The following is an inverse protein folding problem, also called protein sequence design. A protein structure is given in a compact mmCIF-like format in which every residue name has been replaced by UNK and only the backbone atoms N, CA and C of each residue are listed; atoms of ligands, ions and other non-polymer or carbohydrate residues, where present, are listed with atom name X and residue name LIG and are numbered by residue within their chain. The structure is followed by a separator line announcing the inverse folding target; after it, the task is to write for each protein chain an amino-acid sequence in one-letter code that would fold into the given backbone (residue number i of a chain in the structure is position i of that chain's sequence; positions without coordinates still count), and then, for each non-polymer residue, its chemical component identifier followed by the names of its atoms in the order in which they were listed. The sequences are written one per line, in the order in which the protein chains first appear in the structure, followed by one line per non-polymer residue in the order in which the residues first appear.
data_IF_773947298466
#
_entry.id   IF_773947298466
#
_cell.length_a   1.000
_cell.length_b   1.000
_cell.length_c   1.000
_cell.angle_alpha   90.00
_cell.angle_beta   90.00
_cell.angle_gamma   90.00
#
_symmetry.space_group_name_H-M   'P 1'
#
loop_
_entity.id
_entity.type
_entity.pdbx_description
1 polymer ?
#
# COMPACT_ATOMS: atom_id res chain seq x y z
N UNK A 1 18.08 4.16 -0.24
CA UNK A 1 16.83 4.92 0.23
C UNK A 1 16.76 4.85 1.70
N UNK A 2 15.98 5.46 1.84
CA UNK A 2 15.11 5.81 3.42
C UNK A 2 13.90 4.86 3.82
N UNK A 3 13.82 5.03 4.85
CA UNK A 3 13.02 4.20 5.36
C UNK A 3 12.61 4.43 7.20
N UNK A 4 11.46 4.01 7.29
CA UNK A 4 10.80 4.46 9.04
C UNK A 4 10.49 2.38 8.89
N UNK A 5 10.89 1.84 10.52
CA UNK A 5 10.56 0.86 10.67
C UNK A 5 9.68 0.42 12.15
N UNK A 6 8.62 0.01 12.47
CA UNK A 6 7.81 0.04 13.30
C UNK A 6 7.30 -1.68 13.99
N UNK A 7 8.53 -2.27 14.68
CA UNK A 7 7.90 -3.23 15.52
C UNK A 7 6.57 -3.29 15.99
N UNK A 8 5.67 -4.59 15.71
CA UNK A 8 4.87 -4.82 16.44
C UNK A 8 4.80 -4.82 17.87
N UNK A 9 3.56 -3.80 18.34
CA UNK A 9 3.70 -4.38 20.27
C UNK A 9 3.68 -5.24 20.35
N UNK A 10 4.41 -6.11 20.96
CA UNK A 10 4.52 -7.64 21.30
C UNK A 10 5.47 -8.29 21.13
N UNK A 11 6.13 -9.00 21.41
CA UNK A 11 7.35 -10.60 21.09
C UNK A 11 6.48 -11.48 20.02
N UNK A 12 7.14 -11.55 19.10
CA UNK A 12 6.71 -12.52 18.34
C UNK A 12 7.26 -12.40 17.12
N UNK A 13 8.51 -13.18 16.66
CA UNK A 13 9.08 -13.64 15.42
C UNK A 13 8.57 -13.93 14.24
N UNK A 14 7.49 -14.49 14.66
CA UNK A 14 6.15 -15.17 13.41
C UNK A 14 5.44 -14.31 12.86
N UNK A 15 5.17 -12.56 12.69
CA UNK A 15 4.45 -11.72 12.38
C UNK A 15 4.87 -11.02 11.44
N UNK A 16 3.23 -11.09 10.76
CA UNK A 16 4.04 -10.24 9.43
C UNK A 16 4.26 -8.96 9.23
N UNK A 17 5.79 -8.92 8.28
CA UNK A 17 6.02 -7.77 7.64
C UNK A 17 4.66 -6.69 6.58
N UNK A 18 5.15 -5.58 6.30
CA UNK A 18 3.72 -5.05 5.78
C UNK A 18 4.90 -3.76 5.26
N UNK A 19 5.14 -3.63 4.05
CA UNK A 19 5.62 -3.15 3.48
C UNK A 19 4.95 -1.92 3.06
N UNK A 20 4.89 -0.45 2.94
CA UNK A 20 3.97 0.45 2.56
C UNK A 20 4.89 1.61 1.82
N UNK A 21 3.94 1.55 0.70
CA UNK A 21 4.34 2.55 -0.45
C UNK A 21 3.64 3.59 -0.79
N UNK A 22 3.29 4.81 -1.06
CA UNK A 22 2.85 6.14 -1.36
C UNK A 22 3.05 6.34 -2.51
N UNK A 23 1.79 6.43 -3.27
CA UNK A 23 1.89 6.76 -4.72
C UNK A 23 2.35 8.43 -5.15
N UNK A 24 1.58 9.03 -5.86
CA UNK A 24 1.93 9.85 -6.70
C UNK A 24 1.87 10.11 -8.37
N UNK A 25 3.02 9.63 -8.78
CA UNK A 25 4.49 8.96 -8.24
C UNK A 25 5.11 10.23 -7.41
N UNK A 26 6.39 9.82 -6.63
CA UNK A 26 7.31 10.49 -6.15
C UNK A 26 6.98 10.81 -4.37
N UNK A 27 5.39 10.49 -3.82
CA UNK A 27 5.06 11.09 -2.66
C UNK A 27 5.94 10.06 -1.65
N UNK A 28 6.25 10.97 -0.22
CA UNK A 28 6.96 10.39 0.67
C UNK A 28 6.01 9.52 1.08
N UNK A 29 6.35 8.33 2.11
CA UNK A 29 5.69 7.32 2.46
C UNK A 29 5.64 7.81 4.45
N UNK A 30 6.19 8.41 4.68
CA UNK A 30 6.34 9.33 5.60
C UNK A 30 4.67 9.81 6.03
N UNK A 31 3.96 10.54 4.76
CA UNK A 31 2.64 11.11 4.45
C UNK A 31 1.90 10.09 5.25
N UNK A 32 2.00 8.79 4.73
CA UNK A 32 1.16 8.16 5.33
C UNK A 32 1.23 7.48 6.94
N UNK A 33 2.83 7.43 7.38
CA UNK A 33 2.70 7.11 8.83
C UNK A 33 2.27 8.29 9.19
N UNK A 34 2.16 9.56 9.11
CA UNK A 34 1.82 10.47 10.17
C UNK A 34 0.20 11.10 9.75
N UNK A 35 -0.62 10.69 8.51
CA UNK A 35 -1.94 10.91 8.40
C UNK A 35 -2.40 9.75 8.22
N UNK A 36 -2.28 9.24 7.78
CA UNK A 36 -2.97 7.58 7.34
C UNK A 36 -3.06 6.43 8.85
N UNK A 37 -1.64 5.42 8.53
CA UNK A 37 -2.14 4.41 9.16
C UNK A 37 -0.72 3.95 9.80
N UNK A 38 0.14 5.32 9.96
CA UNK A 38 1.11 5.24 10.95
C UNK A 38 1.20 4.51 12.45
N UNK A 39 1.75 4.74 13.02
CA UNK A 39 1.43 5.05 14.94
C UNK A 39 0.85 6.05 15.94
N UNK A 40 1.23 7.29 14.73
CA UNK A 40 1.43 8.40 15.49
C UNK A 40 0.26 9.45 14.21
N UNK A 41 -0.46 10.55 15.43
CA UNK A 41 -0.67 11.71 14.30
C UNK A 41 0.48 13.00 14.50
N UNK A 42 -0.06 13.93 13.81
CA UNK A 42 1.05 15.13 13.92
C UNK A 42 -0.18 16.21 14.92
N UNK A 43 -0.20 16.43 15.98
CA UNK A 43 -1.09 17.04 16.51
C UNK A 43 -0.64 19.11 16.25
N UNK A 44 -1.70 20.07 16.20
CA UNK A 44 -1.48 21.12 16.19
C UNK A 44 -0.18 21.91 16.52
N UNK A 45 0.18 21.88 18.06
CA UNK A 45 1.20 21.81 18.31
C UNK A 45 2.58 20.70 18.17
N UNK A 46 2.81 20.48 17.25
CA UNK A 46 3.82 19.73 16.44
C UNK A 46 4.27 18.96 17.53
N UNK A 47 3.37 17.86 18.34
CA UNK A 47 3.76 16.95 19.18
C UNK A 47 3.01 15.73 18.54
N UNK A 48 3.19 14.44 18.83
CA UNK A 48 3.07 13.63 18.55
C UNK A 48 2.01 12.63 19.76
N UNK A 49 0.58 12.16 18.95
CA UNK A 49 -0.28 11.54 19.94
C UNK A 49 -0.39 10.00 18.96
N UNK A 50 -0.78 9.35 19.97
CA UNK A 50 -1.09 7.79 19.34
C UNK A 50 -1.83 7.57 18.60
N UNK A 51 -1.77 6.79 17.37
CA UNK A 51 -2.92 6.56 16.85
C UNK A 51 -3.24 4.83 17.17
N UNK A 52 -4.69 5.05 17.65
CA UNK A 52 -5.20 3.99 18.13
C UNK A 52 -5.55 2.95 17.37
N UNK A 53 -5.25 3.37 16.01
CA UNK A 53 -5.66 3.21 14.47
C UNK A 53 -4.62 1.88 13.83
N UNK A 54 -3.23 2.38 13.94
CA UNK A 54 -1.94 2.34 13.49
C UNK A 54 -1.72 0.65 13.21
N UNK A 55 -1.39 0.75 12.39
CA UNK A 55 -0.94 -0.90 11.12
C UNK A 55 -0.13 -1.38 12.39
N UNK A 56 0.74 -0.93 12.72
CA UNK A 56 1.90 -1.00 13.57
C UNK A 56 1.18 -2.39 15.19
N UNK A 57 0.01 -1.65 14.98
CA UNK A 57 -1.04 -2.86 15.83
C UNK A 57 -1.23 -3.86 15.46
N UNK A 58 -0.96 -4.49 14.23
CA UNK A 58 -1.32 -5.44 13.63
C UNK A 58 -0.53 -6.15 13.02
N UNK A 59 0.81 -5.64 12.38
CA UNK A 59 2.07 -5.96 11.65
C UNK A 59 2.94 -5.24 12.84
N UNK A 60 4.55 -5.82 11.81
CA UNK A 60 5.87 -5.25 11.77
C UNK A 60 5.75 -4.23 10.73
N UNK A 61 5.39 -2.92 10.29
CA UNK A 61 5.62 -1.87 9.14
C UNK A 61 6.96 -1.22 8.68
N UNK A 62 7.19 -1.06 7.75
CA UNK A 62 8.18 -0.72 7.20
C UNK A 62 7.48 0.69 6.25
N UNK A 63 7.83 1.93 6.47
CA UNK A 63 7.00 2.60 5.38
C UNK A 63 8.52 3.11 4.32
N UNK A 64 8.76 2.86 3.14
CA UNK A 64 9.64 2.93 2.44
C UNK A 64 9.24 4.44 1.76
N UNK A 65 10.08 5.03 1.22
CA UNK A 65 10.55 6.07 0.52
C UNK A 65 11.39 6.12 -0.74
N UNK A 66 10.31 5.71 -1.88
CA UNK A 66 10.73 5.68 -3.21
C UNK A 66 10.28 6.25 -4.36
N UNK A 67 10.54 6.78 -5.17
CA UNK A 67 12.02 6.45 -5.63
C UNK A 67 12.64 6.94 -5.29
N UNK A 68 14.30 6.58 -5.58
CA UNK A 68 15.53 7.62 -5.32
C UNK A 68 14.89 9.21 -5.55
N UNK A 69 14.95 10.37 -4.97
CA UNK A 69 14.51 11.41 -4.98
C UNK A 69 13.24 11.85 -4.17
N UNK A 70 12.46 10.67 -3.65
CA UNK A 70 11.11 10.87 -2.86
C UNK A 70 11.66 11.05 -1.74
N UNK A 71 11.22 11.80 -0.57
CA UNK A 71 11.12 12.35 0.42
C UNK A 71 12.53 12.12 0.95
N UNK A 72 12.68 11.28 2.17
CA UNK A 72 14.10 11.25 2.59
C UNK A 72 15.27 9.97 1.50
N UNK A 73 14.76 9.38 0.86
CA UNK A 73 15.54 8.91 -0.37
C UNK A 73 16.50 9.95 -1.01
N UNK A 74 17.52 10.16 -1.41
CA UNK A 74 18.25 11.39 -1.92
C UNK A 74 19.27 10.27 -2.75
N UNK A 75 20.19 10.57 -3.81
CA UNK A 75 21.27 10.61 -4.26
C UNK A 75 22.02 11.55 -4.59
N UNK A 76 23.42 11.47 -4.58
CA UNK A 76 24.35 12.93 -5.64
C UNK A 76 24.47 13.02 -7.00
N UNK A 77 24.49 11.39 -7.35
CA UNK A 77 24.43 11.07 -8.51
C UNK A 77 22.62 11.08 -9.50
N UNK A 78 23.05 12.03 -10.28
CA UNK A 78 21.46 12.09 -11.28
C UNK A 78 21.32 10.96 -12.16
N UNK A 79 22.52 10.01 -12.23
CA UNK A 79 21.67 8.64 -13.22
C UNK A 79 21.20 7.96 -11.99
N UNK A 80 21.11 7.69 -10.77
CA UNK A 80 20.34 6.72 -10.01
C UNK A 80 19.03 7.55 -10.45
N UNK A 81 18.51 8.42 -10.61
CA UNK A 81 17.24 8.95 -10.78
C UNK A 81 16.18 8.27 -11.86
N UNK A 82 15.22 7.03 -11.31
CA UNK A 82 14.63 6.43 -12.34
C UNK A 82 13.62 7.08 -12.98
N UNK A 83 12.82 7.01 -13.45
CA UNK A 83 12.13 7.71 -14.70
C UNK A 83 11.20 6.89 -15.51
N UNK A 84 11.01 5.28 -14.50
CA UNK A 84 10.36 4.12 -15.47
C UNK A 84 10.03 2.97 -13.92
N UNK A 85 8.64 2.72 -14.03
CA UNK A 85 8.45 1.28 -13.03
C UNK A 85 9.60 0.37 -12.74
N UNK A 86 10.33 -0.38 -14.09
CA UNK A 86 10.99 -1.33 -13.92
C UNK A 86 12.98 -0.77 -13.45
N UNK A 87 12.92 0.50 -13.43
CA UNK A 87 14.14 1.21 -12.73
C UNK A 87 13.87 1.23 -11.25
N UNK A 88 12.43 1.36 -10.81
CA UNK A 88 11.71 1.87 -9.50
C UNK A 88 11.68 -0.09 -8.83
N UNK A 89 11.35 -1.04 -9.65
CA UNK A 89 11.29 -1.89 -9.15
C UNK A 89 12.68 -2.57 -8.73
N UNK A 90 14.01 -2.62 -9.30
CA UNK A 90 14.73 -2.98 -9.77
C UNK A 90 15.69 -2.28 -8.24
N UNK A 91 15.93 -1.24 -7.33
CA UNK A 91 15.66 0.01 -6.65
C UNK A 91 15.36 -1.01 -5.52
N UNK A 92 13.92 -0.70 -5.76
CA UNK A 92 13.00 -0.99 -3.99
C UNK A 92 13.74 -3.03 -3.99
N UNK A 93 13.95 -3.93 -4.93
CA UNK A 93 14.57 -5.01 -4.72
C UNK A 93 15.56 -5.04 -4.22
N UNK A 94 16.75 -3.94 -4.55
CA UNK A 94 18.13 -3.65 -4.08
C UNK A 94 18.03 -3.80 -2.50
N UNK A 95 16.99 -2.37 -2.80
CA UNK A 95 16.57 -2.01 -1.30
C UNK A 95 16.44 -3.09 0.02
N UNK A 96 15.04 -4.34 -0.64
CA UNK A 96 15.03 -5.29 0.37
C UNK A 96 15.90 -6.09 0.38
N UNK A 97 16.75 -6.51 -0.35
CA UNK A 97 18.02 -7.38 -0.03
C UNK A 97 18.72 -6.33 0.65
N UNK A 98 19.11 -5.33 0.51
CA UNK A 98 20.16 -4.54 1.60
C UNK A 98 19.49 -4.53 2.89
N UNK A 99 17.97 -4.54 3.16
CA UNK A 99 17.20 -3.99 4.29
C UNK A 99 17.30 -5.30 4.87
N UNK A 100 17.48 -6.73 4.41
CA UNK A 100 17.84 -7.93 4.55
C UNK A 100 19.00 -7.84 5.66
N UNK A 101 20.10 -7.29 5.20
CA UNK A 101 21.02 -6.85 5.81
C UNK A 101 21.63 -5.44 6.45
N UNK A 102 20.36 -4.59 6.45
CA UNK A 102 20.65 -3.05 7.56
C UNK A 102 21.28 -2.24 6.54
N UNK A 103 20.90 -0.92 6.50
CA UNK A 103 21.58 0.66 6.51
C UNK A 103 20.51 1.21 6.29
N UNK A 104 20.30 3.27 6.48
CA UNK A 104 19.65 4.06 6.26
C UNK A 104 20.00 4.82 5.81
N UNK A 105 19.54 6.01 6.22
CA UNK A 105 19.15 7.37 5.95
C UNK A 105 19.61 9.07 6.03
N UNK A 106 18.81 10.31 5.24
CA UNK A 106 18.97 11.98 5.40
C UNK A 106 19.21 13.13 4.63
N UNK A 107 17.92 13.44 4.08
CA UNK A 107 18.16 15.02 3.56
C UNK A 107 16.98 16.15 3.42
N UNK A 108 16.74 16.87 4.16
CA UNK A 108 14.78 17.18 3.31
C UNK A 108 14.58 18.39 2.28
N UNK A 109 15.62 19.21 2.28
CA UNK A 109 15.64 20.94 1.97
C UNK A 109 15.74 20.61 0.45
N UNK A 110 16.63 19.78 -0.27
CA UNK A 110 16.49 19.86 -1.81
C UNK A 110 15.54 19.02 -2.48
N UNK A 111 14.80 18.46 -1.63
CA UNK A 111 13.63 17.46 -1.89
C UNK A 111 12.27 17.88 -2.46
N UNK A 112 12.05 19.07 -1.69
CA UNK A 112 10.33 19.19 -2.45
C UNK A 112 9.93 19.86 -4.15
N UNK A 113 11.73 19.76 -4.41
CA UNK A 113 11.39 20.48 -6.27
C UNK A 113 11.51 18.78 -6.99
N UNK A 114 11.86 17.94 -6.73
CA UNK A 114 11.84 16.89 -7.30
C UNK A 114 10.60 16.63 -7.20
N UNK A 115 9.81 16.25 -6.91
CA UNK A 115 8.36 16.10 -6.84
C UNK A 115 7.64 16.51 -8.29
N UNK A 116 8.06 17.33 -8.62
CA UNK A 116 7.44 18.64 -9.37
C UNK A 116 7.86 17.77 -11.06
N UNK A 117 8.69 17.40 -11.09
CA UNK A 117 10.02 17.12 -11.74
C UNK A 117 9.63 15.76 -12.22
N UNK A 118 9.25 14.76 -11.74
CA UNK A 118 9.07 13.46 -11.12
C UNK A 118 8.03 13.29 -12.02
N UNK A 119 6.45 14.17 -11.63
CA UNK A 119 5.33 14.17 -11.88
C UNK A 119 5.09 14.64 -13.43
N UNK A 120 6.26 15.58 -13.78
CA UNK A 120 5.98 15.94 -15.41
C UNK A 120 6.94 14.96 -16.38
N UNK A 121 8.12 14.36 -15.84
CA UNK A 121 8.75 13.95 -16.99
C UNK A 121 8.13 12.89 -16.81
N UNK A 122 7.80 12.28 -16.04
CA UNK A 122 7.06 10.67 -15.85
C UNK A 122 6.12 9.82 -16.91
N UNK A 123 6.89 8.81 -17.97
CA UNK A 123 6.44 8.90 -19.61
C UNK A 123 5.40 7.35 -19.32
N UNK A 124 5.19 6.75 -18.30
CA UNK A 124 4.72 5.52 -17.68
C UNK A 124 3.27 5.78 -17.12
N UNK A 125 2.94 6.63 -17.26
CA UNK A 125 1.38 6.81 -16.76
C UNK A 125 0.46 6.09 -17.22
N UNK A 126 0.44 5.54 -18.39
CA UNK A 126 -0.21 5.04 -19.31
C UNK A 126 -0.19 3.84 -19.48
N UNK A 127 1.09 3.03 -18.85
CA UNK A 127 1.39 1.86 -18.82
C UNK A 127 0.69 1.10 -18.22
N UNK A 128 0.32 -0.22 -19.04
CA UNK A 128 -0.68 -0.99 -18.14
C UNK A 128 0.24 -1.92 -17.64
N UNK A 129 0.16 -1.56 -15.84
CA UNK A 129 1.25 -2.51 -14.77
C UNK A 129 0.18 -3.70 -14.05
N UNK A 130 -1.00 -3.82 -14.84
CA UNK A 130 -1.86 -4.72 -14.90
C UNK A 130 -1.64 -6.11 -15.39
N UNK A 131 -0.95 -6.04 -16.21
CA UNK A 131 -0.32 -7.23 -17.13
C UNK A 131 0.48 -8.05 -16.42
N UNK A 132 1.46 -7.70 -15.37
CA UNK A 132 2.47 -8.34 -14.27
C UNK A 132 1.29 -9.08 -13.83
N UNK A 133 0.10 -8.97 -13.15
CA UNK A 133 -0.84 -9.67 -12.11
C UNK A 133 -0.96 -11.08 -12.57
N UNK A 134 -1.55 -11.23 -13.10
CA UNK A 134 -1.90 -12.51 -13.67
C UNK A 134 -0.54 -13.44 -13.44
N UNK A 135 0.67 -13.55 -13.41
CA UNK A 135 1.42 -14.14 -13.38
C UNK A 135 1.79 -14.44 -11.82
N UNK A 136 1.65 -12.92 -11.18
CA UNK A 136 1.71 -12.83 -9.27
C UNK A 136 0.71 -14.34 -9.37
N UNK A 137 -0.50 -13.71 -9.62
CA UNK A 137 -1.52 -15.11 -8.76
C UNK A 137 -1.39 -16.07 -9.20
N UNK A 138 -0.91 -16.67 -10.59
CA UNK A 138 -0.57 -18.33 -10.67
C UNK A 138 0.42 -18.90 -10.20
N UNK A 139 1.36 -17.83 -9.00
CA UNK A 139 2.41 -18.09 -8.61
C UNK A 139 1.91 -18.40 -7.00
N UNK A 140 0.91 -17.92 -6.91
CA UNK A 140 -0.22 -18.44 -5.22
C UNK A 140 0.06 -16.95 -4.17
N UNK A 141 0.35 -16.12 -5.37
CA UNK A 141 0.72 -14.59 -4.68
C UNK A 141 -0.83 -14.08 -4.49
N UNK A 142 -1.53 -13.58 -3.32
CA UNK A 142 -2.70 -13.08 -3.08
C UNK A 142 -2.88 -12.22 -3.19
N UNK A 143 -4.03 -11.25 -4.20
CA UNK A 143 -4.20 -10.02 -4.41
C UNK A 143 -5.65 -9.28 -3.73
N UNK A 144 -5.27 -8.92 -2.98
CA UNK A 144 -6.74 -7.27 -2.37
C UNK A 144 -6.10 -6.47 -3.12
N UNK A 145 -7.18 -6.14 -3.84
CA UNK A 145 -7.47 -4.48 -4.21
C UNK A 145 -8.51 -4.39 -3.00
N UNK A 146 -8.44 -2.63 -2.96
CA UNK A 146 -9.53 -1.40 -1.77
C UNK A 146 -9.22 -0.45 -2.62
N UNK A 147 -10.77 0.24 -2.22
CA UNK A 147 -10.97 1.71 -2.92
C UNK A 147 -12.21 2.02 -2.38
N UNK A 148 -11.47 3.47 -1.56
CA UNK A 148 -12.67 4.23 -1.40
C UNK A 148 -13.95 4.79 -1.88
N UNK A 149 -14.92 4.56 -1.66
CA UNK A 149 -16.62 5.04 -2.20
C UNK A 149 -16.14 6.21 -2.74
N UNK A 150 -15.65 7.12 -2.15
CA UNK A 150 -15.63 8.81 -2.46
C UNK A 150 -14.90 9.37 -3.44
N UNK A 151 -13.74 8.23 -3.55
CA UNK A 151 -12.49 8.72 -4.57
C UNK A 151 -13.18 8.76 -6.37
N UNK A 152 -12.53 9.71 -6.60
CA UNK A 152 -12.62 10.05 -7.77
C UNK A 152 -11.38 9.47 -8.63
N UNK A 153 -9.94 10.04 -8.52
CA UNK A 153 -9.39 10.02 -9.24
C UNK A 153 -9.03 8.19 -9.24
N UNK A 154 -8.96 7.58 -8.34
CA UNK A 154 -8.81 6.23 -8.20
C UNK A 154 -9.87 5.30 -8.16
N UNK A 155 -11.03 6.05 -8.68
CA UNK A 155 -12.27 5.41 -8.28
C UNK A 155 -12.81 3.77 -8.30
N UNK A 156 -13.49 3.74 -7.38
CA UNK A 156 -13.97 2.03 -6.75
C UNK A 156 -14.23 1.39 -8.23
N UNK A 157 -15.31 2.27 -9.07
CA UNK A 157 -15.90 1.12 -10.44
C UNK A 157 -14.77 0.80 -11.21
N UNK A 158 -14.19 2.21 -11.08
CA UNK A 158 -12.51 1.46 -12.53
C UNK A 158 -11.86 0.52 -11.98
N UNK A 159 -11.27 0.46 -10.25
CA UNK A 159 -11.16 -0.56 -9.60
C UNK A 159 -11.24 -2.14 -10.02
N UNK A 160 -12.82 -1.74 -9.39
CA UNK A 160 -13.44 -3.05 -9.39
C UNK A 160 -13.59 -3.97 -10.85
N UNK A 161 -13.65 -2.70 -12.15
CA UNK A 161 -13.88 -3.19 -13.68
C UNK A 161 -12.45 -4.16 -13.72
N UNK A 162 -11.53 -3.54 -13.92
CA UNK A 162 -10.10 -4.16 -14.27
C UNK A 162 -9.81 -5.18 -13.72
N UNK A 163 -9.93 -5.49 -11.75
CA UNK A 163 -9.90 -6.94 -11.93
C UNK A 163 -10.58 -7.56 -11.84
N UNK A 164 -12.21 -7.49 -12.45
CA UNK A 164 -13.13 -8.42 -12.96
C UNK A 164 -12.83 -8.78 -14.17
N UNK A 165 -11.58 -8.22 -15.00
CA UNK A 165 -10.96 -8.37 -16.23
C UNK A 165 -10.12 -9.70 -16.37
N UNK A 166 -9.17 -9.17 -15.34
CA UNK A 166 -7.97 -9.68 -15.38
C UNK A 166 -8.41 -11.54 -15.30
N UNK A 167 -7.21 -11.70 -16.42
CA UNK A 167 -7.73 -13.40 -17.07
C UNK A 167 -6.14 -14.28 -16.02
N UNK A 168 -7.03 -15.27 -15.33
CA UNK A 168 -6.05 -16.13 -14.35
C UNK A 168 -6.72 -17.20 -14.09
N UNK A 169 -6.57 -18.22 -13.51
CA UNK A 169 -6.64 -19.58 -13.53
C UNK A 169 -8.07 -19.42 -12.02
N UNK A 170 -7.80 -19.10 -11.61
CA UNK A 170 -8.44 -18.42 -10.14
C UNK A 170 -9.79 -17.57 -10.34
N UNK A 171 -9.89 -17.17 -11.55
CA UNK A 171 -10.95 -15.83 -11.53
C UNK A 171 -12.32 -16.32 -11.81
N UNK A 172 -12.41 -17.91 -12.49
CA UNK A 172 -14.17 -18.34 -12.25
C UNK A 172 -14.38 -18.51 -10.85
N UNK A 173 -13.42 -18.78 -9.51
CA UNK A 173 -13.70 -19.37 -7.97
C UNK A 173 -14.09 -17.59 -7.61
N UNK A 174 -12.66 -16.48 -7.90
CA UNK A 174 -12.93 -14.96 -7.52
C UNK A 174 -13.74 -14.23 -7.99
N UNK A 175 -13.80 -14.16 -8.98
CA UNK A 175 -15.27 -13.20 -9.60
C UNK A 175 -16.56 -13.69 -10.01
N UNK A 176 -16.66 -14.96 -10.59
CA UNK A 176 -17.55 -15.72 -11.74
C UNK A 176 -18.67 -15.92 -10.88
N UNK A 177 -18.58 -16.60 -9.71
CA UNK A 177 -19.76 -16.94 -8.91
C UNK A 177 -19.99 -16.65 -7.59
N UNK A 178 -18.72 -15.85 -6.99
CA UNK A 178 -18.97 -15.10 -5.77
C UNK A 178 -19.52 -14.07 -5.30
N UNK A 179 -20.64 -13.83 -4.62
CA UNK A 179 -21.18 -12.55 -4.00
C UNK A 179 -20.94 -11.64 -3.55
N UNK A 180 -21.27 -10.64 -3.72
CA UNK A 180 -20.61 -9.32 -3.28
C UNK A 180 -21.42 -9.84 -1.40
N UNK A 181 -20.56 -9.72 -0.53
CA UNK A 181 -20.86 -9.56 0.49
C UNK A 181 -21.14 -8.55 1.69
N UNK A 182 -21.65 -8.42 2.59
CA UNK A 182 -21.10 -6.89 3.32
C UNK A 182 -19.60 -7.11 4.38
N UNK A 183 -19.16 -6.18 3.99
CA UNK A 183 -17.34 -5.79 5.03
C UNK A 183 -18.64 -5.33 6.10
N UNK A 184 -18.10 -6.05 7.08
CA UNK A 184 -19.00 -5.61 8.90
C UNK A 184 -17.96 -5.51 9.28
N UNK A 185 -17.44 -4.11 10.37
CA UNK A 185 -16.83 -3.77 11.18
C UNK A 185 -18.13 -3.65 12.44
N UNK A 186 -17.30 -4.32 13.99
CA UNK A 186 -18.37 -4.11 15.09
C UNK A 186 -19.85 -3.90 14.82
N UNK A 187 -20.11 -4.99 14.08
CA UNK A 187 -21.84 -4.89 13.73
C UNK A 187 -22.49 -4.21 12.51
N UNK A 188 -21.54 -2.81 12.30
CA UNK A 188 -21.89 -2.08 11.20
C UNK A 188 -21.20 -2.13 10.06
N UNK A 189 -22.22 -2.03 9.03
CA UNK A 189 -21.46 -2.24 7.31
C UNK A 189 -20.51 -1.03 6.88
N UNK A 190 -19.20 -1.61 6.57
CA UNK A 190 -18.11 -0.83 6.82
C UNK A 190 -17.90 -0.36 5.04
N UNK A 191 -18.53 -1.84 4.10
CA UNK A 191 -17.82 -1.81 2.86
C UNK A 191 -18.68 -3.23 2.40
N UNK A 192 -18.43 -3.19 0.84
CA UNK A 192 -18.88 -3.86 -0.06
C UNK A 192 -17.68 -5.25 -0.35
N UNK A 193 -17.79 -6.26 0.02
CA UNK A 193 -16.64 -7.37 -0.35
C UNK A 193 -16.80 -8.23 -1.73
N UNK A 194 -16.36 -7.75 -2.32
CA UNK A 194 -16.08 -9.24 -3.62
C UNK A 194 -15.12 -10.25 -3.05
N UNK A 195 -15.78 -11.11 -2.35
CA UNK A 195 -14.65 -12.55 -2.02
C UNK A 195 -13.56 -12.86 -3.09
N UNK A 196 -12.19 -13.42 -2.79
CA UNK A 196 -11.09 -13.01 -3.71
C UNK A 196 -10.58 -11.73 -4.16
N UNK A 197 -11.17 -10.56 -4.65
CA UNK A 197 -9.88 -9.64 -4.77
C UNK A 197 -10.61 -7.94 -4.60
N UNK A 198 -11.82 -7.68 -4.40
CA UNK A 198 -12.15 -6.68 -4.26
C UNK A 198 -12.80 -5.84 -2.85
N UNK A 199 -12.05 -5.05 -2.32
CA UNK A 199 -13.28 -4.58 -1.51
C UNK A 199 -13.40 -3.17 -1.28
N UNK A 200 -14.51 -2.82 -1.34
CA UNK A 200 -15.15 -1.11 -1.14
C UNK A 200 -15.16 -0.75 -0.06
N UNK A 201 -14.67 0.05 0.26
CA UNK A 201 -15.14 1.08 1.83
C UNK A 201 -15.46 2.09 1.53
N UNK A 202 -16.88 2.16 2.48
CA UNK A 202 -18.11 2.84 3.05
C UNK A 202 -17.60 4.55 3.24
N UNK A 203 -18.35 5.39 2.56
CA UNK A 203 -17.69 7.01 3.85
C UNK A 203 -16.23 6.83 3.36
N UNK A 204 -15.32 6.81 2.49
CA UNK A 204 -13.49 6.88 2.54
C UNK A 204 -13.68 7.29 1.25
N UNK A 205 -12.61 8.34 1.20
CA UNK A 205 -12.20 8.89 -0.02
C UNK A 205 -10.93 8.07 -0.61
N UNK A 206 -9.75 8.92 -0.98
CA UNK A 206 -8.60 8.59 -1.51
C UNK A 206 -7.46 7.61 -0.19
N UNK A 207 -7.60 8.26 0.50
CA UNK A 207 -7.16 7.99 1.69
C UNK A 207 -7.86 7.08 2.45
N UNK A 208 -7.93 5.67 2.40
CA UNK A 208 -9.29 5.42 3.14
C UNK A 208 -8.57 4.91 4.48
N UNK A 209 -7.52 4.89 5.23
CA UNK A 209 -7.22 4.80 6.41
C UNK A 209 -7.28 6.16 7.30
N UNK A 210 -7.23 7.31 6.40
CA UNK A 210 -7.29 8.21 6.65
C UNK A 210 -9.22 8.43 7.46
N UNK A 211 -9.54 8.31 6.31
CA UNK A 211 -11.26 8.55 6.24
C UNK A 211 -12.07 7.46 7.18
N UNK A 212 -11.78 6.23 7.47
CA UNK A 212 -12.21 4.72 7.95
C UNK A 212 -10.98 4.32 8.56
N UNK A 213 -10.40 4.66 9.74
CA UNK A 213 -9.34 4.42 10.19
C UNK A 213 -9.43 2.84 10.82
N UNK A 214 -10.76 2.49 11.82
CA UNK A 214 -11.17 1.02 12.33
C UNK A 214 -11.24 0.56 10.98
N UNK A 215 -11.99 0.86 10.07
CA UNK A 215 -12.54 -0.13 9.15
C UNK A 215 -11.02 -0.77 8.05
N UNK A 216 -10.37 0.35 8.00
CA UNK A 216 -8.83 -0.10 7.13
C UNK A 216 -8.09 -1.17 8.44
N UNK A 217 -7.62 -0.83 9.66
CA UNK A 217 -7.44 -1.72 10.46
C UNK A 217 -8.03 -3.35 10.73
N UNK A 218 -9.25 -3.06 10.44
CA UNK A 218 -10.01 -4.45 10.58
C UNK A 218 -9.69 -5.10 9.21
N UNK A 219 -9.85 -4.25 8.34
CA UNK A 219 -9.69 -5.00 6.57
C UNK A 219 -7.72 -5.81 6.98
N UNK A 220 -7.59 -4.79 7.13
CA UNK A 220 -5.57 -5.21 7.77
C UNK A 220 -5.27 -6.82 8.48
N UNK A 221 -6.04 -6.59 9.54
CA UNK A 221 -5.90 -7.48 10.00
C UNK A 221 -7.02 -8.96 9.89
N UNK A 222 -8.04 -9.02 9.30
CA UNK A 222 -8.48 -10.18 8.23
C UNK A 222 -7.79 -10.60 7.24
N UNK A 223 -7.05 -9.70 6.45
CA UNK A 223 -6.52 -10.07 5.28
C UNK A 223 -5.52 -10.59 5.93
N UNK A 224 -4.54 -10.16 6.77
CA UNK A 224 -3.70 -11.04 7.33
C UNK A 224 -3.58 -12.63 7.89
N UNK A 225 -4.91 -12.49 8.69
CA UNK A 225 -5.47 -13.50 9.12
C UNK A 225 -5.85 -14.81 8.16
N UNK A 226 -5.88 -14.32 6.47
CA UNK A 226 -6.78 -14.83 5.23
C UNK A 226 -8.57 -15.13 5.57
N UNK A 227 -8.71 -14.04 6.38
CA UNK A 227 -10.11 -14.26 6.41
C UNK A 227 -10.75 -13.60 4.68
N UNK A 228 -10.28 -12.79 4.06
CA UNK A 228 -10.68 -12.05 3.01
C UNK A 228 -9.89 -12.47 1.63
N UNK A 229 -8.88 -13.85 1.51
CA UNK A 229 -9.06 -14.63 0.31
C UNK A 229 -8.62 -16.02 0.64
N UNK A 230 -8.07 -16.72 -0.40
CA UNK A 230 -7.78 -18.34 -0.47
C UNK A 230 -6.78 -18.03 0.37
N UNK A 231 -5.88 -19.33 0.84
CA UNK A 231 -4.46 -19.53 0.93
C UNK A 231 -3.51 -19.69 -0.10
N UNK A 232 -2.57 -19.17 0.83
CA UNK A 232 -1.34 -18.79 0.17
C UNK A 232 -0.31 -17.91 0.83
N UNK A 233 0.94 -17.88 0.26
CA UNK A 233 2.39 -17.81 1.16
C UNK A 233 2.50 -16.15 0.75
N UNK A 234 2.27 -15.69 0.12
CA UNK A 234 3.09 -14.17 0.10
C UNK A 234 0.75 -13.41 -0.51
N UNK A 235 1.36 -12.39 -0.01
CA UNK A 235 0.21 -11.31 0.08
C UNK A 235 0.25 -9.89 -0.24
N UNK A 236 -0.35 -9.17 -1.19
CA UNK A 236 -0.37 -8.05 -1.90
C UNK A 236 -1.69 -7.18 -1.49
N UNK A 237 -1.90 -6.06 -1.53
CA UNK A 237 -2.73 -5.02 -0.65
C UNK A 237 -2.12 -3.65 -1.92
N UNK A 238 -3.38 -3.64 -2.75
CA UNK A 238 -3.06 -2.70 -3.28
C UNK A 238 -4.48 -1.25 -3.12
#
# INVERSE_FOLDING_TARGET
MFYFFFELLGNKSSDPVVIWLTGGPGCSSPLALFHENGPFHIENNLSLSWNDYGWDTASNIIFVDQLTGTGFSYTTDPSDIRNDENGVSNDLYDFLQGFAIGNGLTQPDIQFKAYTDFALENKDWMRNSALGIPALLEDGIRLLTYAGEEDLICNWLGNSRWVNALAWSGKKKAFGEAPTVPFVVEGKKAGQLKLLSFLKVHNAGHFVPMDQPKAALTMLKSWLQGKLSLPGNLRLLF
#
